data_IF_629141844679
#
_entry.id   IF_629141844679
#
_cell.length_a   1.000
_cell.length_b   1.000
_cell.length_c   1.000
_cell.angle_alpha   90.00
_cell.angle_beta   90.00
_cell.angle_gamma   90.00
#
_symmetry.space_group_name_H-M   'P 1'
#
loop_
_entity.id
_entity.type
_entity.pdbx_description
1 polymer ?
#
# COMPACT_ATOMS: atom_id res chain seq x y z
N UNK A 1 -33.90 -27.56 -31.28
CA UNK A 1 -34.48 -28.16 -30.62
C UNK A 1 -33.31 -28.84 -29.37
N UNK A 2 -33.13 -28.28 -27.89
CA UNK A 2 -32.45 -28.23 -27.24
C UNK A 2 -32.67 -27.59 -25.52
N UNK A 3 -33.68 -27.61 -25.12
CA UNK A 3 -33.90 -26.71 -24.09
C UNK A 3 -32.74 -27.27 -22.98
N UNK A 4 -32.15 -26.37 -22.57
CA UNK A 4 -31.62 -26.18 -21.11
C UNK A 4 -31.92 -25.32 -20.16
N UNK A 5 -32.77 -25.86 -19.35
CA UNK A 5 -33.47 -25.77 -17.87
C UNK A 5 -32.64 -25.20 -17.22
N UNK A 6 -33.03 -23.64 -17.18
CA UNK A 6 -32.58 -22.80 -15.41
C UNK A 6 -33.30 -23.28 -14.17
N UNK A 7 -32.00 -23.29 -13.46
CA UNK A 7 -32.23 -23.84 -11.92
C UNK A 7 -31.56 -22.31 -11.16
N UNK A 8 -32.85 -21.76 -10.60
CA UNK A 8 -32.79 -21.02 -10.01
C UNK A 8 -32.26 -21.74 -8.39
N UNK A 9 -31.23 -20.84 -7.99
CA UNK A 9 -30.69 -21.28 -6.41
C UNK A 9 -31.79 -19.98 -5.83
N UNK A 10 -31.84 -20.28 -4.15
CA UNK A 10 -32.70 -19.33 -3.60
C UNK A 10 -31.81 -18.52 -2.77
N UNK A 11 -32.12 -17.12 -2.53
CA UNK A 11 -31.52 -15.94 -1.77
C UNK A 11 -31.42 -16.78 0.17
N UNK A 12 -30.25 -16.86 0.66
CA UNK A 12 -30.58 -16.70 1.88
C UNK A 12 -30.41 -15.34 2.66
N UNK A 13 -31.22 -15.09 3.37
CA UNK A 13 -31.41 -13.90 3.88
C UNK A 13 -30.89 -14.09 5.17
N UNK A 14 -29.61 -13.46 5.53
CA UNK A 14 -29.22 -13.23 6.69
C UNK A 14 -29.39 -12.05 7.39
N UNK A 15 -29.97 -11.65 8.53
CA UNK A 15 -30.63 -10.77 9.59
C UNK A 15 -29.24 -10.10 10.06
N UNK A 16 -29.70 -8.67 10.86
CA UNK A 16 -28.43 -7.77 11.70
C UNK A 16 -28.03 -8.43 12.92
N UNK A 17 -27.12 -9.00 13.51
CA UNK A 17 -26.48 -9.06 14.75
C UNK A 17 -26.38 -7.82 15.14
N UNK A 18 -27.61 -7.34 16.48
CA UNK A 18 -27.33 -6.27 17.28
C UNK A 18 -26.29 -5.79 17.64
N UNK A 19 -26.41 -4.38 17.67
CA UNK A 19 -26.14 -3.06 18.47
C UNK A 19 -25.42 -3.61 20.19
N UNK A 20 -24.44 -3.65 20.80
CA UNK A 20 -23.78 -3.75 21.78
C UNK A 20 -23.27 -2.44 21.99
N UNK A 21 -23.63 -1.31 22.24
CA UNK A 21 -23.15 0.05 23.02
C UNK A 21 -22.16 -0.10 24.38
N UNK A 22 -20.87 0.16 24.11
CA UNK A 22 -20.16 -0.20 25.59
C UNK A 22 -21.06 0.88 26.81
N UNK A 23 -21.38 0.45 27.89
CA UNK A 23 -22.14 2.03 28.92
C UNK A 23 -21.01 2.40 29.07
N UNK A 24 -21.49 4.48 29.17
CA UNK A 24 -20.85 5.26 29.87
C UNK A 24 -20.77 4.44 31.31
N UNK A 25 -18.75 5.08 31.41
CA UNK A 25 -18.41 4.16 33.07
C UNK A 25 -19.16 5.47 34.00
N UNK A 26 -20.27 5.56 34.35
CA UNK A 26 -20.51 6.38 35.73
C UNK A 26 -19.17 6.18 36.96
N UNK A 27 -18.29 6.94 36.83
CA UNK A 27 -16.84 7.32 37.73
C UNK A 27 -17.67 8.28 39.23
N UNK A 28 -18.18 7.35 39.70
CA UNK A 28 -18.55 7.99 41.20
C UNK A 28 -17.12 8.81 41.36
N UNK A 29 -17.49 10.03 42.54
CA UNK A 29 -16.61 10.62 43.01
C UNK A 29 -16.46 10.19 44.43
N UNK A 30 -15.62 9.46 44.65
CA UNK A 30 -14.17 9.43 45.83
C UNK A 30 -13.73 10.08 46.21
N UNK A 31 -13.67 10.81 47.15
CA UNK A 31 -12.34 11.55 47.39
C UNK A 31 -11.84 10.85 48.81
N UNK A 32 -10.63 10.12 48.59
CA UNK A 32 -9.71 10.18 49.64
C UNK A 32 -8.51 10.31 49.12
N UNK A 33 -7.47 11.18 49.61
CA UNK A 33 -6.40 10.96 49.91
C UNK A 33 -5.08 11.00 49.11
N UNK A 34 -4.53 12.29 49.27
CA UNK A 34 -3.46 12.60 48.49
C UNK A 34 -1.69 11.23 48.71
N UNK A 35 -1.19 10.49 47.87
CA UNK A 35 -0.05 10.49 47.49
C UNK A 35 0.33 8.85 46.87
N UNK A 36 1.60 9.58 46.03
CA UNK A 36 1.83 9.16 44.67
C UNK A 36 1.68 9.13 43.33
N UNK A 37 1.35 10.24 42.82
CA UNK A 37 0.90 10.55 41.63
C UNK A 37 2.63 10.94 40.97
N UNK A 38 3.26 9.59 40.21
CA UNK A 38 4.35 9.78 39.38
C UNK A 38 4.34 8.45 38.10
N UNK A 39 3.29 8.19 38.02
CA UNK A 39 3.36 7.29 36.92
C UNK A 39 2.74 8.09 35.30
N UNK A 40 4.16 8.48 34.84
CA UNK A 40 4.08 9.12 33.66
C UNK A 40 3.93 8.09 32.97
N UNK A 41 3.29 7.86 31.98
CA UNK A 41 2.85 6.81 31.08
C UNK A 41 4.09 7.08 30.05
N UNK A 42 4.53 5.69 29.81
CA UNK A 42 5.48 5.59 29.08
C UNK A 42 4.05 5.20 27.46
N UNK A 43 3.72 6.18 27.14
CA UNK A 43 2.81 6.65 25.92
C UNK A 43 4.46 6.49 25.05
N UNK A 44 4.90 4.99 24.46
CA UNK A 44 5.52 5.05 23.58
C UNK A 44 5.09 5.25 22.24
N UNK A 45 5.84 6.35 21.49
CA UNK A 45 5.69 7.28 20.67
C UNK A 45 5.11 6.33 19.36
N UNK A 46 3.74 5.69 19.55
CA UNK A 46 3.29 5.65 19.05
C UNK A 46 3.01 6.05 17.33
N UNK A 47 3.46 6.03 16.16
CA UNK A 47 3.52 6.93 15.17
C UNK A 47 2.18 6.78 14.58
N UNK A 48 1.11 7.62 14.49
CA UNK A 48 0.00 7.92 13.88
C UNK A 48 0.32 7.56 12.57
N UNK A 49 -0.08 6.20 12.11
CA UNK A 49 -0.20 6.13 10.85
C UNK A 49 -1.59 5.94 9.68
N UNK A 50 -2.45 6.56 11.27
CA UNK A 50 -3.91 6.26 10.77
C UNK A 50 -4.24 7.23 9.27
N UNK A 51 -3.58 8.51 9.49
CA UNK A 51 -3.39 9.56 8.71
C UNK A 51 -3.09 8.87 7.47
N UNK A 52 -2.33 7.87 7.00
CA UNK A 52 -2.08 7.05 5.49
C UNK A 52 -3.33 6.37 5.35
N UNK A 53 -4.57 6.30 6.13
CA UNK A 53 -5.22 5.13 5.35
C UNK A 53 -5.81 5.87 4.41
N UNK A 54 -6.24 4.45 3.23
CA UNK A 54 -7.46 5.11 2.29
C UNK A 54 -8.87 4.65 2.28
N UNK A 55 -9.45 6.24 2.15
CA UNK A 55 -10.86 5.44 2.12
C UNK A 55 -11.87 4.85 1.60
N UNK A 56 -13.03 4.68 0.69
CA UNK A 56 -13.50 4.25 -0.09
C UNK A 56 -13.50 5.29 -1.54
N UNK A 57 -12.83 4.67 -2.48
CA UNK A 57 -12.81 5.92 -3.61
C UNK A 57 -11.56 6.76 -3.87
N UNK A 58 -10.22 6.57 -2.37
CA UNK A 58 -9.16 7.43 -2.02
C UNK A 58 -7.96 6.55 -2.51
N UNK A 59 -7.63 7.48 -3.21
CA UNK A 59 -5.99 6.75 -3.50
C UNK A 59 -5.20 7.42 -3.18
N UNK A 60 -3.58 7.27 -3.28
CA UNK A 60 -2.40 7.68 -3.37
C UNK A 60 -2.28 7.56 -5.16
N UNK A 61 -2.29 8.71 -5.30
CA UNK A 61 -1.86 9.53 -7.00
C UNK A 61 -0.64 9.67 -7.18
N UNK A 62 0.53 8.98 -8.39
CA UNK A 62 1.62 10.19 -8.87
C UNK A 62 2.16 9.65 -10.16
N UNK A 63 3.41 10.77 -10.69
CA UNK A 63 3.46 10.02 -11.67
C UNK A 63 5.41 9.84 -11.81
N UNK A 64 5.64 8.89 -12.42
CA UNK A 64 6.73 8.61 -12.21
C UNK A 64 7.95 10.07 -12.36
N UNK A 65 8.88 9.52 -11.19
CA UNK A 65 10.21 10.58 -11.32
C UNK A 65 11.10 10.45 -12.29
N UNK A 66 10.98 11.32 -13.48
CA UNK A 66 11.86 11.72 -14.70
C UNK A 66 12.87 11.39 -14.95
N UNK A 67 13.75 12.16 -13.64
CA UNK A 67 15.25 12.07 -13.99
C UNK A 67 15.63 10.66 -14.13
N UNK A 68 16.69 10.54 -15.51
CA UNK A 68 17.26 9.92 -15.94
C UNK A 68 18.43 8.88 -14.63
N UNK A 69 18.43 9.16 -14.43
CA UNK A 69 19.44 9.03 -12.88
C UNK A 69 19.00 7.98 -11.69
N UNK A 70 16.99 8.53 -11.84
CA UNK A 70 16.67 7.58 -10.59
C UNK A 70 15.82 6.53 -11.68
N UNK A 71 15.96 6.37 -12.48
CA UNK A 71 14.97 5.19 -13.79
C UNK A 71 16.05 4.56 -14.54
N UNK A 72 15.61 3.04 -14.86
CA UNK A 72 16.11 2.33 -15.95
C UNK A 72 15.21 2.95 -17.01
N UNK A 73 16.21 3.15 -18.41
CA UNK A 73 15.12 3.61 -19.34
C UNK A 73 14.56 2.46 -20.23
N UNK A 74 13.43 2.68 -20.60
CA UNK A 74 12.44 2.14 -21.17
C UNK A 74 13.18 1.08 -22.12
N UNK A 75 13.68 1.95 -23.38
CA UNK A 75 15.14 1.16 -23.62
C UNK A 75 14.80 -0.33 -23.67
N UNK A 76 15.83 -0.27 -22.87
CA UNK A 76 16.23 -1.19 -21.67
C UNK A 76 15.34 -2.16 -20.58
N UNK A 77 14.44 -1.86 -20.89
CA UNK A 77 13.16 -2.65 -19.65
C UNK A 77 12.84 -1.67 -18.99
N UNK A 78 13.06 -0.46 -18.85
CA UNK A 78 12.68 1.10 -18.14
C UNK A 78 11.21 0.95 -18.15
N UNK A 79 10.38 1.78 -17.52
CA UNK A 79 9.28 2.20 -17.50
C UNK A 79 9.11 3.33 -18.22
N UNK A 80 7.88 4.04 -18.51
CA UNK A 80 7.13 4.66 -19.65
C UNK A 80 7.96 6.03 -18.46
N UNK A 81 8.06 7.22 -19.54
CA UNK A 81 7.62 8.87 -18.92
C UNK A 81 6.64 9.00 -18.16
N UNK A 82 5.45 8.79 -18.55
CA UNK A 82 4.42 9.20 -18.51
C UNK A 82 3.48 8.51 -17.29
N UNK A 83 4.19 7.43 -17.30
CA UNK A 83 3.26 6.58 -15.91
C UNK A 83 3.46 7.33 -14.76
N UNK A 84 1.71 6.59 -14.30
CA UNK A 84 0.90 7.43 -13.59
C UNK A 84 0.52 6.11 -12.25
N UNK A 85 0.70 6.27 -11.01
CA UNK A 85 0.68 5.06 -10.10
C UNK A 85 -0.70 5.42 -9.30
N UNK A 86 -1.17 4.96 -9.29
CA UNK A 86 -2.47 4.04 -7.53
C UNK A 86 -2.02 3.45 -6.84
N UNK A 87 -2.00 4.03 -5.81
CA UNK A 87 -1.49 3.30 -4.46
C UNK A 87 -2.97 3.12 -3.48
N UNK A 88 -3.29 2.57 -3.69
CA UNK A 88 -4.58 2.32 -1.96
C UNK A 88 -4.11 1.56 -0.57
N UNK A 89 -3.87 1.96 0.49
CA UNK A 89 -3.45 1.60 1.53
C UNK A 89 -4.65 1.29 2.56
N UNK A 90 -3.92 0.24 3.54
CA UNK A 90 -4.83 0.11 4.69
C UNK A 90 -3.53 -0.25 6.01
N UNK A 91 -3.19 0.78 6.72
CA UNK A 91 -3.03 1.24 7.71
C UNK A 91 -3.07 0.00 8.74
N UNK A 92 -4.06 -0.88 8.73
CA UNK A 92 -4.41 -1.41 10.12
C UNK A 92 -3.73 -2.67 9.66
N UNK A 93 -3.63 -2.73 7.98
CA UNK A 93 -3.08 -4.19 8.00
C UNK A 93 -1.84 -4.22 7.33
N UNK A 94 -1.22 -3.52 7.53
CA UNK A 94 0.60 -3.64 6.65
C UNK A 94 1.51 -4.43 6.56
N UNK A 95 1.17 -5.56 7.92
CA UNK A 95 1.96 -6.54 8.21
C UNK A 95 1.12 -8.53 7.31
N UNK A 96 -0.28 -7.58 6.62
CA UNK A 96 -0.89 -8.93 5.87
C UNK A 96 -1.82 -8.57 4.74
N UNK A 97 -1.82 -7.44 4.73
CA UNK A 97 -2.56 -7.08 3.56
C UNK A 97 -2.67 -5.39 3.20
N UNK A 98 -1.64 -5.12 2.93
CA UNK A 98 -1.24 -3.50 2.94
C UNK A 98 -2.02 -2.76 2.13
N UNK A 99 -2.57 -3.21 0.96
CA UNK A 99 -3.46 -2.34 0.04
C UNK A 99 -2.88 -2.85 -1.69
N UNK A 100 -3.03 -2.27 -2.34
CA UNK A 100 -2.98 -2.39 -3.76
C UNK A 100 -2.20 -1.34 -4.73
N UNK A 101 -1.74 -2.48 -5.93
CA UNK A 101 -0.96 -0.65 -7.03
C UNK A 101 -1.76 -0.93 -7.85
N UNK A 102 -2.12 0.26 -8.49
CA UNK A 102 -2.60 -0.05 -10.49
C UNK A 102 -1.86 1.00 -10.78
N UNK A 103 -1.54 1.04 -12.50
CA UNK A 103 -0.95 2.07 -13.70
C UNK A 103 -1.86 2.05 -14.74
N UNK A 104 -1.18 3.06 -15.47
CA UNK A 104 -2.27 4.00 -16.37
C UNK A 104 -1.83 3.66 -17.64
N UNK A 105 -0.70 2.03 -17.84
CA UNK A 105 -0.18 1.95 -19.14
C UNK A 105 -0.14 1.01 -19.70
N UNK A 106 -1.73 0.57 -20.25
CA UNK A 106 -2.61 -0.31 -20.93
C UNK A 106 -1.95 -0.20 -22.30
N UNK A 107 -1.27 0.91 -23.01
CA UNK A 107 -0.48 0.39 -24.17
C UNK A 107 1.01 0.64 -24.15
N UNK A 108 1.30 0.00 -23.01
CA UNK A 108 2.76 -0.15 -22.40
C UNK A 108 3.84 -1.51 -23.15
N UNK A 109 4.51 -1.72 -21.85
CA UNK A 109 5.07 -3.51 -22.25
C UNK A 109 4.25 -4.21 -22.21
N UNK A 110 3.49 -4.49 -21.22
CA UNK A 110 2.65 -5.88 -20.83
C UNK A 110 0.98 -5.29 -21.59
N UNK A 111 0.88 -4.52 -22.33
CA UNK A 111 -0.40 -4.97 -22.85
C UNK A 111 -0.99 -5.79 -23.86
N UNK A 112 -2.34 -6.02 -23.53
CA UNK A 112 -3.28 -5.11 -23.51
C UNK A 112 -3.43 -4.93 -21.91
N UNK A 113 -2.66 -5.38 -21.48
CA UNK A 113 -3.28 -5.02 -19.41
C UNK A 113 -1.86 -3.88 -19.07
N UNK A 114 -2.61 -3.24 -18.01
CA UNK A 114 -1.68 -2.38 -17.45
C UNK A 114 -0.41 -3.06 -16.85
N UNK A 115 0.64 -2.90 -16.38
CA UNK A 115 1.20 -3.33 -15.91
C UNK A 115 1.19 -3.66 -14.41
N UNK A 116 0.16 -2.63 -13.57
CA UNK A 116 -0.15 -3.34 -12.47
C UNK A 116 -1.67 -3.06 -12.51
N UNK A 117 -2.64 -3.63 -12.10
CA UNK A 117 -4.01 -3.70 -12.13
C UNK A 117 -4.85 -4.37 -11.06
N UNK A 118 -4.77 -3.42 -9.61
CA UNK A 118 -4.83 -4.20 -8.48
C UNK A 118 -4.29 -5.08 -7.69
N UNK A 119 -2.68 -4.69 -8.32
CA UNK A 119 -1.96 -5.82 -7.47
C UNK A 119 -2.07 -5.91 -6.50
N UNK A 120 -2.18 -6.92 -5.46
CA UNK A 120 -1.74 -6.86 -3.82
C UNK A 120 -0.39 -6.68 -3.40
N UNK A 121 0.11 -5.47 -2.81
CA UNK A 121 0.93 -5.72 -2.01
C UNK A 121 1.20 -6.92 -1.22
N UNK A 122 2.53 -7.50 -1.06
CA UNK A 122 2.49 -8.43 -0.07
C UNK A 122 4.14 -7.94 0.73
N UNK A 123 3.61 -7.93 1.99
CA UNK A 123 4.67 -7.68 3.06
C UNK A 123 5.48 -8.78 3.09
N UNK A 124 7.00 -8.01 3.25
CA UNK A 124 7.75 -9.07 3.70
C UNK A 124 8.12 -9.45 4.84
N UNK A 125 7.83 -10.14 5.62
CA UNK A 125 7.51 -10.20 7.21
C UNK A 125 8.69 -10.52 7.29
N UNK A 126 9.77 -11.25 6.92
CA UNK A 126 10.89 -11.32 7.76
C UNK A 126 11.51 -10.51 8.36
N UNK A 127 11.39 -9.05 7.04
CA UNK A 127 12.19 -8.04 7.36
C UNK A 127 11.62 -7.16 8.01
N UNK A 128 9.72 -7.21 9.10
CA UNK A 128 9.55 -6.32 9.65
C UNK A 128 10.31 -6.63 11.23
N UNK A 129 11.52 -7.63 11.41
CA UNK A 129 12.19 -7.93 12.81
C UNK A 129 13.46 -8.33 12.42
N UNK A 130 13.78 -7.45 11.15
CA UNK A 130 14.90 -7.54 10.97
C UNK A 130 15.74 -5.97 10.81
N UNK A 131 17.12 -5.92 11.22
CA UNK A 131 17.70 -4.37 11.30
C UNK A 131 17.73 -3.76 10.21
N UNK A 132 17.36 -4.42 8.98
CA UNK A 132 17.29 -3.73 7.65
C UNK A 132 15.84 -3.25 7.42
N UNK A 133 14.88 -2.90 8.40
CA UNK A 133 13.37 -2.71 8.62
C UNK A 133 13.49 -1.34 9.07
N UNK A 134 15.03 -1.26 10.11
CA UNK A 134 15.36 -0.17 11.07
C UNK A 134 15.97 1.01 9.66
N UNK A 135 16.00 0.69 8.38
CA UNK A 135 17.00 1.21 7.58
C UNK A 135 16.36 2.56 6.98
N UNK A 136 16.84 4.00 7.79
CA UNK A 136 16.24 5.34 7.58
C UNK A 136 16.74 5.77 6.21
N UNK A 137 16.07 5.80 5.51
CA UNK A 137 16.47 6.52 3.80
C UNK A 137 16.85 7.91 4.23
N UNK A 138 17.37 8.18 4.96
CA UNK A 138 17.17 9.53 6.01
C UNK A 138 15.70 10.47 6.62
N UNK A 139 16.41 11.68 6.59
CA UNK A 139 15.05 12.53 7.70
C UNK A 139 14.02 12.41 6.78
N UNK A 140 12.45 12.59 7.59
CA UNK A 140 11.64 12.86 6.95
C UNK A 140 10.59 11.64 6.45
N UNK A 141 10.85 10.60 6.86
CA UNK A 141 9.47 9.33 7.01
C UNK A 141 9.34 9.15 8.26
N UNK A 142 7.71 8.60 8.41
CA UNK A 142 7.14 8.06 9.43
C UNK A 142 7.36 6.74 9.66
N UNK A 143 7.31 5.96 8.34
CA UNK A 143 7.56 4.43 8.44
C UNK A 143 7.89 4.00 7.18
N UNK A 144 8.50 3.11 7.09
CA UNK A 144 8.49 2.23 5.56
C UNK A 144 8.33 0.84 5.74
N UNK A 145 7.86 0.23 5.13
CA UNK A 145 7.46 -1.15 4.96
C UNK A 145 8.15 -1.82 3.32
N UNK A 146 8.20 -3.21 3.14
CA UNK A 146 8.68 -3.62 2.08
C UNK A 146 7.75 -5.05 1.95
N UNK A 147 7.44 -4.82 0.60
CA UNK A 147 5.99 -5.08 -0.36
C UNK A 147 6.72 -6.33 -1.55
N UNK A 148 6.00 -7.31 -1.57
CA UNK A 148 6.75 -7.95 -3.67
C UNK A 148 5.17 -7.13 -3.87
N UNK A 149 5.26 -6.92 -5.37
CA UNK A 149 3.98 -6.54 -6.26
C UNK A 149 4.12 -7.56 -7.54
N UNK A 150 3.28 -8.01 -7.40
CA UNK A 150 3.09 -8.83 -9.37
C UNK A 150 3.00 -7.84 -10.26
N UNK A 151 3.47 -8.40 -11.12
CA UNK A 151 3.54 -7.00 -12.60
C UNK A 151 3.02 -8.08 -13.74
N UNK A 152 1.60 -7.78 -14.06
CA UNK A 152 0.80 -8.41 -15.49
C UNK A 152 1.74 -9.03 -16.17
N UNK A 153 3.31 -8.89 -16.59
CA UNK A 153 4.16 -9.16 -17.37
C UNK A 153 5.40 -9.63 -17.13
N UNK A 154 5.92 -8.73 -16.14
CA UNK A 154 7.44 -8.65 -15.61
C UNK A 154 7.62 -9.84 -14.02
N UNK A 155 6.94 -10.39 -13.70
CA UNK A 155 6.69 -10.98 -12.93
C UNK A 155 7.23 -10.06 -11.43
N UNK A 156 7.79 -10.68 -10.25
CA UNK A 156 7.49 -10.18 -9.48
C UNK A 156 8.49 -8.90 -8.37
N UNK A 157 7.97 -7.83 -8.36
CA UNK A 157 8.40 -6.84 -8.07
C UNK A 157 9.15 -6.17 -6.68
N UNK A 158 9.95 -5.34 -5.99
CA UNK A 158 10.32 -5.60 -4.74
C UNK A 158 9.77 -3.79 -4.66
N UNK A 159 8.58 -3.79 -3.79
CA UNK A 159 8.18 -2.31 -3.62
C UNK A 159 8.96 -1.74 -2.24
N UNK A 160 9.19 -0.79 -1.98
CA UNK A 160 9.70 -0.11 -0.88
C UNK A 160 8.97 1.02 -0.90
N UNK A 161 7.63 1.12 0.08
CA UNK A 161 6.51 1.81 0.57
C UNK A 161 7.31 3.14 1.55
N UNK A 162 7.45 3.86 1.49
CA UNK A 162 7.48 5.00 2.61
C UNK A 162 6.88 6.37 2.71
N UNK A 163 5.98 6.05 3.94
CA UNK A 163 5.15 7.31 4.47
C UNK A 163 6.09 8.22 5.38
N UNK A 164 5.36 9.40 4.09
CA UNK A 164 6.54 10.88 4.56
C UNK A 164 5.54 11.50 5.72
N UNK A 165 6.41 12.41 6.38
CA UNK A 165 6.32 13.43 6.73
C UNK A 165 5.04 14.35 6.91
N UNK A 166 5.17 14.78 5.10
CA UNK A 166 4.31 15.90 4.75
C UNK A 166 3.13 15.57 4.33
N UNK A 167 2.41 13.61 4.15
CA UNK A 167 1.24 13.19 4.14
C UNK A 167 1.53 12.64 2.62
N UNK A 168 2.42 12.72 2.15
CA UNK A 168 2.72 12.18 0.83
C UNK A 168 2.96 10.55 0.73
N UNK A 169 3.34 9.70 -0.05
CA UNK A 169 3.56 8.03 0.04
C UNK A 169 5.00 7.96 -1.08
N UNK A 170 6.06 7.78 -1.01
CA UNK A 170 6.75 7.25 -1.58
C UNK A 170 7.30 5.98 -2.12
N UNK A 171 7.16 5.62 -3.42
CA UNK A 171 6.67 4.39 -4.05
C UNK A 171 8.33 4.27 -4.90
N UNK A 172 9.27 3.02 -4.17
CA UNK A 172 10.20 2.66 -4.76
C UNK A 172 10.07 1.64 -5.74
N UNK A 173 10.18 1.36 -7.04
CA UNK A 173 9.82 -0.70 -7.34
C UNK A 173 11.28 -0.37 -7.67
N UNK A 174 11.46 -1.88 -7.43
CA UNK A 174 12.82 -2.31 -8.14
C UNK A 174 12.73 -4.21 -8.91
N UNK A 175 12.72 -3.86 -9.72
CA UNK A 175 13.25 -5.23 -10.66
C UNK A 175 14.85 -5.40 -10.34
N UNK A 176 15.61 -6.44 -9.75
CA UNK A 176 16.43 -7.11 -10.02
C UNK A 176 16.91 -7.38 -11.54
N UNK A 177 18.09 -7.85 -11.76
CA UNK A 177 18.78 -8.40 -13.33
C UNK A 177 18.56 -9.62 -12.59
N UNK A 178 18.01 -10.48 -14.13
CA UNK A 178 18.18 -11.45 -14.23
C UNK A 178 19.47 -12.01 -14.70
N UNK A 179 20.36 -12.60 -14.50
CA UNK A 179 21.57 -13.42 -14.98
C UNK A 179 21.23 -14.18 -16.37
N UNK A 180 20.41 -14.15 -16.85
CA UNK A 180 19.83 -14.94 -18.17
C UNK A 180 19.37 -13.46 -19.10
N UNK A 181 20.01 -13.68 -20.37
CA UNK A 181 19.93 -12.38 -21.51
C UNK A 181 18.50 -12.45 -21.83
N UNK A 182 17.83 -13.65 -22.21
CA UNK A 182 16.18 -14.19 -21.83
C UNK A 182 15.16 -13.41 -20.80
N UNK A 183 16.00 -13.54 -19.65
CA UNK A 183 15.26 -13.43 -18.47
C UNK A 183 14.68 -11.92 -18.02
N UNK A 184 13.68 -11.68 -17.07
CA UNK A 184 12.87 -10.28 -16.88
C UNK A 184 13.97 -8.87 -16.47
N UNK A 185 13.97 -7.68 -17.64
CA UNK A 185 14.67 -6.46 -17.56
C UNK A 185 14.73 -6.00 -16.64
N UNK A 186 15.84 -5.53 -15.83
CA UNK A 186 16.15 -5.50 -14.41
C UNK A 186 15.00 -3.52 -14.90
N UNK A 187 14.48 -2.98 -13.98
CA UNK A 187 13.66 -2.01 -13.86
C UNK A 187 13.91 -1.23 -12.52
N UNK A 188 13.79 0.16 -12.95
CA UNK A 188 13.64 0.81 -11.26
C UNK A 188 13.26 2.20 -11.26
N UNK A 189 12.00 2.08 -10.42
CA UNK A 189 11.23 3.49 -10.81
C UNK A 189 11.15 4.28 -9.73
N UNK A 190 10.55 5.58 -9.30
CA UNK A 190 10.70 6.17 -8.16
C UNK A 190 9.27 7.38 -8.46
N UNK A 191 7.92 6.98 -7.51
CA UNK A 191 6.79 7.54 -7.61
C UNK A 191 6.95 8.63 -6.61
N UNK A 192 6.38 9.54 -6.33
CA UNK A 192 6.56 10.51 -5.17
C UNK A 192 4.49 10.64 -5.45
N UNK A 193 3.64 10.17 -4.24
CA UNK A 193 2.27 10.51 -4.75
C UNK A 193 1.39 11.09 -3.70
N UNK A 194 0.55 11.62 -3.65
CA UNK A 194 -0.13 12.75 -2.83
C UNK A 194 -1.43 11.65 -2.82
N UNK A 195 -2.14 11.93 -1.46
CA UNK A 195 -3.65 11.17 -1.54
C UNK A 195 -4.71 11.95 -2.33
N UNK A 196 -5.32 11.80 -2.93
CA UNK A 196 -6.92 11.95 -3.86
C UNK A 196 -8.20 11.63 -3.53
N UNK A 197 -8.99 12.25 -3.72
CA UNK A 197 -10.47 11.67 -2.49
C UNK A 197 -11.46 11.37 -3.81
N UNK A 198 -10.64 10.81 -4.58
CA UNK A 198 -11.38 10.22 -6.39
C UNK A 198 -10.37 9.51 -6.88
N UNK A 199 -10.75 9.28 -8.11
CA UNK A 199 -9.84 8.36 -9.23
C UNK A 199 -8.56 8.78 -9.72
N UNK A 200 -7.11 8.41 -9.47
CA UNK A 200 -6.61 9.08 -10.06
C UNK A 200 -6.46 9.91 -11.91
N UNK A 201 -7.31 8.97 -12.24
CA UNK A 201 -7.68 10.01 -13.94
C UNK A 201 -7.87 8.64 -15.05
N UNK A 202 -7.71 7.55 -14.50
CA UNK A 202 -7.64 6.51 -15.50
C UNK A 202 -7.94 5.27 -14.10
#
# INVERSE_FOLDING_TARGET
MRRRTSQLVPALSVSPALSVSPALCVFRALRVGLALTLLSPLLAGCKDLERYDTGPGEAYCGNIIGAEFIRTPERVGGFSQELRIRVTLDTEHLDSAPGTLSSNDTSGPCAPEATFDGAPMIPVQELSSDPLSQLSFGDGRDFSFLAWVESSCRGPMLAVVSLMNDNELELRLLKPPTQTAAGPRPAFALFRTQLSSGSCGF
#
